data_IF_224436432277
#
_entry.id   IF_224436432277
#
_cell.length_a   1.000
_cell.length_b   1.000
_cell.length_c   1.000
_cell.angle_alpha   90.00
_cell.angle_beta   90.00
_cell.angle_gamma   90.00
#
_symmetry.space_group_name_H-M   'P 1'
#
loop_
_entity.id
_entity.type
_entity.pdbx_description
1 polymer ?
#
# COMPACT_ATOMS: atom_id res chain seq x y z
N UNK A 1 32.29 10.00 -10.67
CA UNK A 1 31.51 10.76 -10.61
C UNK A 1 30.63 9.88 -11.74
N UNK A 2 30.61 9.65 -12.72
CA UNK A 2 28.95 9.00 -13.46
C UNK A 2 29.72 6.97 -12.77
N UNK A 3 30.32 6.59 -12.84
CA UNK A 3 30.60 5.40 -12.44
C UNK A 3 30.67 5.27 -11.05
N UNK A 4 30.68 5.67 -9.79
CA UNK A 4 30.01 6.18 -8.55
C UNK A 4 28.79 6.25 -8.54
N UNK A 5 28.06 7.02 -9.37
CA UNK A 5 26.37 7.31 -9.57
C UNK A 5 25.80 5.84 -9.62
N UNK A 6 26.48 5.23 -11.07
CA UNK A 6 26.25 3.81 -11.32
C UNK A 6 25.97 3.18 -10.66
N UNK A 7 27.28 2.45 -9.73
CA UNK A 7 27.40 1.89 -8.61
C UNK A 7 26.42 2.29 -7.64
N UNK A 8 26.04 3.31 -7.15
CA UNK A 8 24.82 3.61 -6.32
C UNK A 8 23.90 3.31 -6.74
N UNK A 9 23.44 3.58 -7.62
CA UNK A 9 21.68 2.99 -8.27
C UNK A 9 22.42 1.39 -7.99
N UNK A 10 22.94 0.86 -8.60
CA UNK A 10 22.89 -0.52 -8.72
C UNK A 10 22.49 -1.01 -6.98
N UNK A 11 23.32 -0.50 -5.88
CA UNK A 11 23.30 -0.91 -4.63
C UNK A 11 22.00 -0.75 -4.01
N UNK A 12 21.71 0.58 -4.49
CA UNK A 12 20.70 0.84 -3.82
C UNK A 12 18.86 0.02 -4.46
N UNK A 13 19.09 -0.01 -5.91
CA UNK A 13 18.06 -0.76 -6.45
C UNK A 13 17.94 -2.30 -5.89
N UNK A 14 19.12 -2.74 -5.83
CA UNK A 14 19.03 -4.35 -5.60
C UNK A 14 18.87 -4.44 -3.95
N UNK A 15 18.53 -3.54 -3.10
CA UNK A 15 17.99 -3.40 -1.36
C UNK A 15 16.66 -3.34 -1.81
N UNK A 16 16.45 -2.73 -2.52
CA UNK A 16 14.59 -2.25 -2.57
C UNK A 16 14.43 -3.41 -3.69
N UNK A 17 14.61 -4.07 -4.50
CA UNK A 17 14.24 -5.55 -5.01
C UNK A 17 14.48 -6.67 -4.00
N UNK A 18 15.41 -6.12 -3.29
CA UNK A 18 15.28 -7.52 -1.93
C UNK A 18 13.75 -7.51 -1.19
N UNK A 19 13.77 -6.12 -0.91
CA UNK A 19 12.71 -5.98 -0.18
C UNK A 19 11.22 -6.50 -0.74
N UNK A 20 11.13 -5.83 -2.22
CA UNK A 20 10.08 -6.09 -3.12
C UNK A 20 9.84 -7.48 -3.09
N UNK A 21 10.74 -8.64 -3.52
CA UNK A 21 10.83 -9.91 -3.73
C UNK A 21 10.03 -10.41 -2.67
N UNK A 22 10.60 -9.71 -1.24
CA UNK A 22 9.65 -10.67 0.02
C UNK A 22 8.46 -10.48 -0.11
N UNK A 23 7.96 -9.57 -0.98
CA UNK A 23 6.38 -9.16 -0.56
C UNK A 23 5.74 -9.79 -1.93
N UNK A 24 6.84 -10.48 -3.06
CA UNK A 24 5.90 -10.66 -4.59
C UNK A 24 5.11 -11.68 -4.00
N UNK A 25 3.80 -11.78 -4.92
CA UNK A 25 2.76 -13.13 -4.35
C UNK A 25 3.74 -14.36 -4.47
N UNK A 26 3.74 -13.97 -5.75
CA UNK A 26 4.54 -15.83 -6.22
C UNK A 26 5.65 -16.37 -5.41
N UNK A 27 6.02 -15.81 -4.15
CA UNK A 27 6.88 -15.86 -3.48
C UNK A 27 6.22 -16.04 -2.01
N UNK A 28 5.43 -15.28 -1.51
CA UNK A 28 4.32 -15.07 -0.38
C UNK A 28 3.35 -16.21 0.13
N UNK A 29 2.88 -16.44 -1.38
CA UNK A 29 1.72 -17.24 -1.40
C UNK A 29 2.04 -19.11 -0.92
N UNK A 30 2.31 -19.26 -1.84
CA UNK A 30 2.66 -20.78 -2.17
C UNK A 30 2.54 -21.47 -0.97
N UNK A 31 3.33 -20.77 0.61
CA UNK A 31 3.75 -22.29 1.31
C UNK A 31 2.63 -21.54 2.45
N UNK A 32 1.67 -20.95 1.90
CA UNK A 32 -0.21 -20.42 2.76
C UNK A 32 -1.28 -20.79 2.36
N UNK A 33 -1.14 -21.77 1.03
CA UNK A 33 -2.15 -21.85 0.04
C UNK A 33 -2.90 -22.78 0.83
N UNK A 34 -4.28 -22.84 1.18
CA UNK A 34 -4.84 -24.43 1.89
C UNK A 34 -5.31 -25.34 0.80
N UNK A 35 -4.94 -26.44 1.30
CA UNK A 35 -5.45 -27.37 -0.06
C UNK A 35 -7.00 -27.07 -0.45
N UNK A 36 -7.23 -27.55 -1.93
CA UNK A 36 -8.88 -27.32 -2.83
C UNK A 36 -9.92 -28.19 -1.82
N UNK A 37 -11.15 -27.65 -1.63
CA UNK A 37 -11.87 -29.02 -1.75
C UNK A 37 -12.39 -30.15 -2.28
N UNK A 38 -13.08 -31.06 -1.44
CA UNK A 38 -12.89 -32.23 -2.55
C UNK A 38 -14.34 -32.21 -3.36
N UNK A 39 -13.80 -32.90 -4.62
CA UNK A 39 -14.89 -32.89 -5.52
C UNK A 39 -16.64 -33.15 -5.06
N UNK A 40 -17.55 -32.67 -5.24
CA UNK A 40 -17.37 -31.55 -6.46
C UNK A 40 -17.52 -30.10 -5.84
N UNK A 41 -16.84 -29.63 -4.67
CA UNK A 41 -16.64 -28.67 -4.54
C UNK A 41 -15.92 -27.80 -4.99
N UNK A 42 -16.28 -26.61 -4.84
CA UNK A 42 -15.05 -25.36 -6.38
C UNK A 42 -14.41 -24.45 -4.96
N UNK A 43 -12.96 -24.23 -5.02
CA UNK A 43 -12.37 -23.16 -4.68
C UNK A 43 -12.64 -21.72 -5.46
N UNK A 44 -13.21 -20.86 -4.26
CA UNK A 44 -13.78 -19.62 -5.09
C UNK A 44 -12.62 -18.83 -4.21
N UNK A 45 -11.76 -17.61 -5.33
CA UNK A 45 -10.98 -16.48 -5.29
C UNK A 45 -11.55 -15.38 -4.83
N UNK A 46 -11.31 -14.82 -4.04
CA UNK A 46 -11.59 -13.42 -3.85
C UNK A 46 -10.66 -12.67 -3.01
N UNK A 47 -10.33 -12.36 -4.65
CA UNK A 47 -8.99 -10.98 -4.47
C UNK A 47 -8.57 -9.32 -4.58
N UNK A 48 -8.51 -8.62 -3.66
CA UNK A 48 -9.04 -7.25 -3.63
C UNK A 48 -7.62 -6.64 -2.78
N UNK A 49 -7.91 -5.56 -4.10
CA UNK A 49 -6.37 -4.46 -3.75
C UNK A 49 -5.28 -4.65 -5.02
N UNK A 50 -3.85 -3.80 -4.42
CA UNK A 50 -3.49 -3.44 -5.28
C UNK A 50 -2.39 -4.81 -6.04
N UNK A 51 -2.51 -5.49 -4.95
CA UNK A 51 -1.87 -6.66 -5.46
C UNK A 51 -2.81 -7.82 -6.10
N UNK A 52 -4.39 -7.70 -6.17
CA UNK A 52 -4.95 -8.73 -6.25
C UNK A 52 -5.05 -9.67 -7.75
N UNK A 53 -4.66 -8.75 -8.48
CA UNK A 53 -4.86 -9.68 -9.98
C UNK A 53 -3.33 -10.86 -10.16
N UNK A 54 -2.16 -10.16 -9.09
CA UNK A 54 -0.98 -10.89 -9.26
C UNK A 54 -0.92 -11.73 -8.29
N UNK A 55 -1.76 -11.70 -7.04
CA UNK A 55 -1.76 -12.71 -6.02
C UNK A 55 -3.11 -13.91 -6.40
N UNK A 56 -3.87 -13.46 -7.47
CA UNK A 56 -4.56 -14.68 -7.81
C UNK A 56 -4.02 -15.37 -8.58
N UNK A 57 -3.39 -14.74 -10.02
CA UNK A 57 -2.61 -15.51 -11.14
C UNK A 57 -1.78 -16.10 -10.14
N UNK A 58 -0.62 -16.35 -8.66
CA UNK A 58 0.04 -16.90 -8.35
C UNK A 58 -0.79 -17.53 -7.81
N UNK A 59 -1.88 -17.59 -7.32
CA UNK A 59 -2.40 -18.67 -6.71
C UNK A 59 -3.11 -19.97 -7.71
N UNK A 60 -3.52 -18.94 -8.64
CA UNK A 60 -4.00 -20.52 -9.96
C UNK A 60 -2.69 -20.98 -10.72
N UNK A 61 -1.60 -20.64 -10.74
CA UNK A 61 -0.38 -21.12 -10.98
C UNK A 61 -0.19 -22.08 -10.31
N UNK A 62 -0.68 -22.17 -8.84
CA UNK A 62 -0.04 -23.13 -8.51
C UNK A 62 -1.43 -24.70 -8.37
N UNK A 63 -2.17 -23.59 -8.11
CA UNK A 63 -3.17 -24.63 -7.87
C UNK A 63 -3.28 -25.47 -9.47
N UNK A 64 -2.85 -24.99 -10.32
CA UNK A 64 -2.72 -25.59 -11.81
C UNK A 64 -1.46 -26.60 -11.40
N UNK A 65 -0.48 -26.53 -11.27
CA UNK A 65 0.71 -27.13 -11.13
C UNK A 65 0.63 -28.51 -9.88
N UNK A 66 0.11 -28.27 -8.73
CA UNK A 66 -0.22 -29.08 -7.28
C UNK A 66 -1.55 -29.56 -7.22
N UNK A 67 -2.92 -29.15 -7.59
CA UNK A 67 -3.85 -29.62 -7.55
C UNK A 67 -4.68 -29.72 -8.68
N UNK A 68 -3.99 -30.36 -9.90
CA UNK A 68 -4.28 -30.26 -11.18
C UNK A 68 -6.05 -30.78 -11.19
N UNK A 69 -6.81 -30.36 -12.00
CA UNK A 69 -8.52 -30.52 -12.29
C UNK A 69 -9.45 -29.40 -10.76
N UNK A 70 -8.81 -28.93 -9.97
CA UNK A 70 -9.40 -28.17 -8.59
C UNK A 70 -10.46 -27.31 -9.93
N UNK A 71 -11.73 -26.99 -9.10
CA UNK A 71 -12.97 -26.33 -9.88
C UNK A 71 -12.65 -25.18 -9.25
N UNK A 72 -11.74 -24.31 -10.21
CA UNK A 72 -11.20 -22.82 -9.69
C UNK A 72 -12.64 -21.76 -10.50
N UNK A 73 -12.99 -20.76 -9.27
CA UNK A 73 -14.34 -19.43 -10.03
C UNK A 73 -13.12 -18.23 -9.09
N UNK A 74 -13.33 -17.25 -9.39
CA UNK A 74 -13.22 -16.05 -8.53
C UNK A 74 -13.64 -14.39 -9.62
N UNK A 75 -12.77 -13.60 -8.58
CA UNK A 75 -13.15 -12.07 -9.00
C UNK A 75 -11.63 -11.95 -8.09
N UNK A 76 -11.13 -10.83 -9.42
CA UNK A 76 -10.12 -9.83 -8.75
C UNK A 76 -10.78 -8.54 -8.95
N UNK A 77 -10.31 -7.42 -7.96
CA UNK A 77 -10.44 -5.59 -7.46
C UNK A 77 -9.39 -5.53 -7.96
N UNK A 78 -8.82 -4.66 -8.97
CA UNK A 78 -7.29 -4.41 -8.34
C UNK A 78 -7.32 -3.06 -9.46
N UNK A 79 -6.07 -1.92 -9.21
CA UNK A 79 -5.96 -0.70 -9.79
C UNK A 79 -5.71 -1.04 -11.32
N UNK A 80 -6.14 0.17 -11.74
CA UNK A 80 -6.35 0.46 -13.49
C UNK A 80 -4.58 0.18 -13.70
N UNK A 81 -4.58 -0.18 -14.58
CA UNK A 81 -2.56 -0.25 -15.12
C UNK A 81 -2.09 -1.65 -14.41
N UNK A 82 -2.67 -2.08 -13.55
CA UNK A 82 -2.35 -3.36 -12.82
C UNK A 82 -2.66 -5.20 -12.77
N UNK A 83 -3.53 -4.75 -13.48
CA UNK A 83 -4.34 -6.40 -14.29
C UNK A 83 -2.88 -7.09 -14.36
N UNK A 84 -3.10 -8.27 -14.49
CA UNK A 84 -2.54 -9.78 -14.57
C UNK A 84 -3.61 -10.77 -15.34
N UNK A 85 -2.48 -12.03 -16.23
CA UNK A 85 -3.54 -12.37 -16.74
C UNK A 85 -3.42 -13.43 -15.60
N UNK A 86 -4.98 -14.22 -15.93
CA UNK A 86 -5.50 -15.24 -15.09
C UNK A 86 -6.21 -16.29 -15.93
N UNK A 87 -5.95 -17.51 -15.54
CA UNK A 87 -6.25 -18.23 -16.04
C UNK A 87 -7.93 -18.38 -16.03
N UNK A 88 -8.92 -18.42 -14.96
CA UNK A 88 -10.09 -19.23 -13.56
C UNK A 88 -10.65 -17.74 -13.53
N UNK A 89 -10.22 -16.86 -12.79
CA UNK A 89 -10.19 -15.64 -12.07
C UNK A 89 -10.27 -14.49 -13.29
N UNK A 90 -11.88 -13.63 -13.26
CA UNK A 90 -11.65 -12.51 -13.59
C UNK A 90 -11.39 -11.31 -13.17
N UNK A 91 -10.60 -10.66 -13.76
CA UNK A 91 -9.64 -9.18 -13.44
C UNK A 91 -10.46 -8.50 -13.76
N UNK A 92 -10.89 -7.09 -12.53
CA UNK A 92 -11.69 -6.11 -12.69
C UNK A 92 -10.80 -4.85 -11.99
N UNK A 93 -10.59 -4.16 -13.38
CA UNK A 93 -9.92 -2.61 -12.61
C UNK A 93 -11.39 -2.04 -12.62
N UNK A 94 -10.19 -0.84 -11.16
CA UNK A 94 -10.90 0.14 -10.25
C UNK A 94 -10.32 1.09 -10.19
N UNK A 95 -11.13 2.51 -10.01
CA UNK A 95 -10.09 3.74 -9.25
C UNK A 95 -9.66 3.66 -7.80
N UNK A 96 -8.27 3.79 -7.66
CA UNK A 96 -7.75 4.37 -6.44
C UNK A 96 -6.86 5.70 -6.52
N UNK A 97 -7.15 6.36 -5.85
CA UNK A 97 -7.49 6.45 -4.00
C UNK A 97 -9.10 6.68 -3.94
N UNK A 98 -9.41 7.37 -5.14
CA UNK A 98 -11.00 7.51 -5.18
C UNK A 98 -11.98 6.20 -5.56
N UNK A 99 -13.19 5.92 -4.48
CA UNK A 99 -13.68 4.51 -5.82
C UNK A 99 -14.54 5.03 -6.60
N UNK A 100 -14.59 4.54 -7.67
CA UNK A 100 -15.35 4.44 -8.88
C UNK A 100 -16.49 3.42 -8.85
N UNK A 101 -17.38 3.77 -10.28
CA UNK A 101 -18.34 3.04 -10.82
C UNK A 101 -18.07 1.29 -10.80
N UNK A 102 -16.79 1.22 -11.57
CA UNK A 102 -16.24 0.25 -11.66
C UNK A 102 -15.56 -0.50 -10.80
N UNK A 103 -15.60 -0.01 -9.79
CA UNK A 103 -15.34 -0.74 -8.49
C UNK A 103 -16.55 -1.08 -7.65
N UNK A 104 -17.47 -0.61 -7.95
CA UNK A 104 -19.11 -0.45 -7.57
C UNK A 104 -19.78 -1.90 -8.16
N UNK A 105 -19.49 -2.04 -9.61
CA UNK A 105 -19.68 -3.05 -10.33
C UNK A 105 -19.01 -4.28 -9.90
N UNK A 106 -17.57 -4.43 -10.12
CA UNK A 106 -16.77 -5.48 -9.91
C UNK A 106 -17.07 -6.07 -8.02
N UNK A 107 -17.68 -4.99 -6.92
CA UNK A 107 -17.85 -5.18 -5.57
C UNK A 107 -19.25 -5.75 -5.67
N UNK A 108 -20.18 -5.52 -6.55
CA UNK A 108 -21.69 -6.41 -6.64
C UNK A 108 -21.37 -7.49 -6.89
N UNK A 109 -20.54 -8.07 -7.95
CA UNK A 109 -20.34 -9.55 -8.77
C UNK A 109 -19.64 -10.10 -7.48
N UNK A 110 -18.68 -9.48 -6.67
CA UNK A 110 -17.96 -10.39 -5.98
C UNK A 110 -18.73 -10.74 -4.44
N UNK A 111 -19.89 -9.96 -4.30
CA UNK A 111 -20.88 -10.22 -3.07
C UNK A 111 -21.68 -11.42 -3.72
N UNK A 112 -22.36 -11.21 -4.86
CA UNK A 112 -23.13 -12.41 -5.20
C UNK A 112 -22.18 -13.60 -5.82
N UNK A 113 -21.25 -13.53 -5.94
CA UNK A 113 -20.51 -14.76 -6.46
C UNK A 113 -19.93 -15.17 -4.56
N UNK A 114 -20.08 -14.47 -3.81
CA UNK A 114 -19.44 -14.94 -2.17
C UNK A 114 -21.16 -15.17 -1.29
N UNK A 115 -22.17 -14.81 -1.88
CA UNK A 115 -23.52 -15.65 -1.90
C UNK A 115 -23.52 -16.58 -2.30
N UNK A 116 -23.45 -16.95 -3.62
CA UNK A 116 -23.55 -18.12 -3.99
C UNK A 116 -22.84 -19.83 -3.37
N UNK A 117 -22.05 -19.34 -2.26
CA UNK A 117 -20.95 -20.80 -1.67
C UNK A 117 -21.79 -21.26 -0.88
N UNK A 118 -21.35 -22.58 -0.83
CA UNK A 118 -22.14 -24.11 0.16
C UNK A 118 -21.13 -24.11 0.33
N UNK A 119 -21.38 -25.35 1.79
CA UNK A 119 -20.62 -25.93 2.55
C UNK A 119 -20.22 -26.67 1.26
N UNK A 120 -19.74 -27.14 0.49
CA UNK A 120 -18.85 -27.97 -0.01
C UNK A 120 -17.73 -27.18 -1.02
N UNK A 121 -18.05 -25.34 -0.71
CA UNK A 121 -17.19 -25.06 -0.77
C UNK A 121 -16.46 -24.08 -0.51
N UNK A 122 -14.85 -23.31 -0.57
CA UNK A 122 -14.13 -22.77 0.25
C UNK A 122 -13.46 -21.80 -0.41
N UNK A 123 -13.59 -20.46 0.11
CA UNK A 123 -13.18 -19.23 -0.26
C UNK A 123 -11.61 -19.30 0.20
N UNK A 124 -11.11 -18.49 -0.56
CA UNK A 124 -9.85 -18.07 -0.45
C UNK A 124 -10.11 -16.67 -0.93
N UNK A 125 -9.53 -15.89 0.33
CA UNK A 125 -9.54 -14.07 0.22
C UNK A 125 -8.38 -13.47 0.26
N UNK A 126 -7.71 -13.19 -0.93
CA UNK A 126 -6.42 -12.27 -1.41
C UNK A 126 -6.27 -11.21 -0.68
N UNK A 127 -6.35 -10.23 -0.13
CA UNK A 127 -6.14 -8.77 0.63
C UNK A 127 -4.67 -8.74 0.07
N UNK A 128 -4.74 -6.90 -0.75
CA UNK A 128 -3.50 -6.31 -0.44
C UNK A 128 -4.29 -5.07 -0.04
N UNK A 129 -3.07 -3.80 -0.43
CA UNK A 129 -3.23 -2.19 0.01
C UNK A 129 -4.21 -1.71 -1.43
N UNK A 130 -5.11 -0.65 -0.66
CA UNK A 130 -5.83 0.02 -1.50
C UNK A 130 -6.99 -0.50 -1.45
N UNK A 131 -7.71 -2.08 -0.96
CA UNK A 131 -8.64 -2.53 -1.08
C UNK A 131 -10.24 -1.89 -0.72
N UNK A 132 -10.08 -0.73 0.48
CA UNK A 132 -10.93 0.24 0.41
C UNK A 132 -11.75 0.40 -0.23
N UNK A 133 -10.74 1.15 -1.21
CA UNK A 133 -11.34 2.09 -2.50
C UNK A 133 -11.89 1.08 -3.73
N UNK A 134 -11.25 0.09 -3.89
CA UNK A 134 -11.38 -0.43 -5.34
C UNK A 134 -12.63 -1.55 -4.87
N UNK A 135 -12.72 -2.20 -3.63
CA UNK A 135 -13.79 -2.86 -3.61
C UNK A 135 -14.74 -2.12 -2.36
N UNK A 136 -15.69 -1.44 -3.06
CA UNK A 136 -16.65 -0.28 -2.27
C UNK A 136 -17.90 -0.68 -2.92
N UNK A 137 -18.85 -1.26 -1.97
CA UNK A 137 -19.66 -1.22 -2.12
C UNK A 137 -21.26 -0.64 -0.86
N UNK A 138 -21.73 0.35 -1.46
CA UNK A 138 -22.32 0.96 -0.17
C UNK A 138 -23.32 0.32 0.80
N UNK A 139 -23.62 0.63 1.95
CA UNK A 139 -25.14 -0.26 2.62
C UNK A 139 -26.37 0.00 1.56
N UNK A 140 -27.09 -0.76 1.29
CA UNK A 140 -28.34 -0.72 1.19
C UNK A 140 -29.14 1.46 1.52
N UNK A 141 -29.54 1.90 0.61
CA UNK A 141 -30.06 3.00 0.51
C UNK A 141 -29.31 4.22 0.18
N UNK A 142 -27.97 3.57 0.19
CA UNK A 142 -27.06 5.27 -0.04
C UNK A 142 -26.40 4.63 -1.74
N UNK A 143 -25.81 5.83 -2.37
CA UNK A 143 -24.73 5.52 -3.55
C UNK A 143 -23.62 5.93 -3.07
N UNK A 144 -22.94 5.73 -4.22
CA UNK A 144 -21.56 5.77 -4.77
C UNK A 144 -21.04 7.16 -3.95
N UNK A 145 -21.79 8.23 -4.55
CA UNK A 145 -21.44 9.66 -4.44
C UNK A 145 -22.09 9.56 -3.09
N UNK A 146 -22.82 9.46 -2.16
CA UNK A 146 -23.08 9.17 -0.75
C UNK A 146 -21.46 8.74 0.31
N UNK A 147 -21.17 7.74 -0.11
CA UNK A 147 -19.80 7.14 0.35
C UNK A 147 -18.84 8.04 0.15
N UNK A 148 -18.42 8.63 -1.27
CA UNK A 148 -17.34 9.47 -1.28
C UNK A 148 -17.62 11.19 -0.83
N UNK A 149 -18.97 11.33 -0.39
CA UNK A 149 -19.20 12.46 0.56
C UNK A 149 -18.95 12.43 1.88
N UNK A 150 -18.91 11.00 2.42
CA UNK A 150 -18.72 10.91 4.03
C UNK A 150 -17.35 10.84 4.04
N UNK A 151 -16.55 10.22 3.18
CA UNK A 151 -15.15 9.68 3.02
C UNK A 151 -14.30 11.43 2.83
N UNK A 152 -14.71 12.17 2.36
CA UNK A 152 -14.42 13.68 2.44
C UNK A 152 -14.39 14.23 3.60
N UNK A 153 -15.78 14.19 4.07
CA UNK A 153 -16.37 14.95 5.63
C UNK A 153 -15.38 13.71 6.73
N UNK A 154 -14.80 13.04 6.87
CA UNK A 154 -14.24 12.04 7.54
C UNK A 154 -12.74 13.09 7.67
N UNK A 155 -12.29 13.07 6.36
CA UNK A 155 -10.85 13.77 6.41
C UNK A 155 -10.81 15.32 6.67
N UNK A 156 -12.19 15.91 6.20
CA UNK A 156 -12.20 17.53 6.85
C UNK A 156 -12.62 17.56 7.95
N UNK A 157 -13.14 16.83 9.13
CA UNK A 157 -13.47 17.03 10.31
C UNK A 157 -11.81 16.41 11.05
N UNK A 158 -10.62 15.60 10.19
CA UNK A 158 -9.42 15.36 11.10
C UNK A 158 -9.58 14.35 12.17
N UNK A 159 -10.75 13.14 11.62
CA UNK A 159 -10.89 12.20 12.23
C UNK A 159 -9.85 11.13 12.36
N UNK A 160 -9.27 10.21 13.55
CA UNK A 160 -8.15 9.49 13.47
C UNK A 160 -8.79 8.11 12.46
N UNK A 161 -7.96 7.61 11.98
CA UNK A 161 -8.46 6.70 11.16
C UNK A 161 -9.04 5.56 11.19
N UNK A 162 -9.07 5.32 12.89
CA UNK A 162 -9.52 4.20 13.71
C UNK A 162 -10.98 4.33 13.42
N UNK A 163 -11.21 5.39 13.74
CA UNK A 163 -12.62 6.54 14.02
C UNK A 163 -13.61 6.42 12.80
N UNK A 164 -12.45 6.67 11.53
CA UNK A 164 -12.88 6.82 10.25
C UNK A 164 -13.41 5.25 9.78
N UNK A 165 -12.52 4.19 10.20
CA UNK A 165 -12.86 2.97 9.90
C UNK A 165 -14.06 2.46 10.05
N UNK A 166 -14.00 3.07 11.60
CA UNK A 166 -15.72 2.30 12.31
C UNK A 166 -16.84 2.64 11.87
N UNK A 167 -16.82 3.91 11.21
CA UNK A 167 -17.89 4.25 10.16
C UNK A 167 -18.32 3.49 9.15
N UNK A 168 -17.14 3.55 8.25
CA UNK A 168 -16.93 3.09 7.13
C UNK A 168 -16.93 1.43 6.82
N UNK A 169 -17.15 0.80 7.88
CA UNK A 169 -17.46 -0.79 8.29
C UNK A 169 -18.82 -0.67 8.22
N UNK A 170 -19.09 0.02 9.37
CA UNK A 170 -21.10 0.02 9.19
C UNK A 170 -21.57 0.70 8.04
N UNK A 171 -21.26 1.78 7.28
CA UNK A 171 -21.86 1.92 5.88
C UNK A 171 -21.78 1.30 4.65
N UNK A 172 -20.88 -0.34 4.61
CA UNK A 172 -20.73 -1.07 3.73
C UNK A 172 -21.47 -2.73 3.80
N UNK A 173 -21.49 -2.92 2.55
CA UNK A 173 -22.27 -4.29 2.45
C UNK A 173 -21.02 -5.57 2.67
N UNK A 174 -20.04 -5.25 2.30
CA UNK A 174 -18.26 -6.38 2.34
C UNK A 174 -17.61 -6.04 3.36
N UNK A 175 -17.32 -4.63 4.27
CA UNK A 175 -16.30 -4.30 5.36
C UNK A 175 -16.72 -5.12 6.43
N UNK A 176 -16.08 -4.97 7.09
CA UNK A 176 -16.60 -5.39 8.97
C UNK A 176 -16.72 -6.71 8.88
N UNK A 177 -16.08 -7.98 8.77
CA UNK A 177 -16.42 -8.90 8.49
C UNK A 177 -17.65 -9.56 7.57
N UNK A 178 -18.69 -8.53 6.99
CA UNK A 178 -19.85 -8.98 6.30
C UNK A 178 -19.41 -9.60 4.74
N UNK A 179 -18.30 -9.72 4.05
CA UNK A 179 -17.82 -10.45 3.17
C UNK A 179 -17.76 -11.96 3.73
N UNK A 180 -17.22 -12.08 4.94
CA UNK A 180 -17.18 -13.38 5.56
C UNK A 180 -18.44 -14.32 5.64
N UNK A 181 -18.93 -13.31 6.41
CA UNK A 181 -20.93 -13.48 6.41
C UNK A 181 -21.55 -14.23 5.08
N UNK A 182 -21.08 -13.40 4.32
CA UNK A 182 -21.60 -14.06 3.19
C UNK A 182 -21.10 -15.08 2.41
N UNK A 183 -19.90 -15.35 2.63
CA UNK A 183 -18.99 -16.71 2.27
C UNK A 183 -19.56 -17.63 3.24
N UNK A 184 -20.32 -17.26 4.19
CA UNK A 184 -20.63 -18.47 5.60
C UNK A 184 -21.83 -18.99 4.41
N UNK A 185 -22.11 -20.66 4.64
CA UNK A 185 -21.57 -21.52 5.58
C UNK A 185 -19.91 -22.15 4.67
N UNK A 186 -19.64 -21.55 3.69
CA UNK A 186 -18.26 -22.37 3.40
C UNK A 186 -16.85 -21.60 4.07
N UNK A 187 -16.52 -22.26 4.37
CA UNK A 187 -15.01 -22.19 5.18
C UNK A 187 -14.27 -21.05 4.77
N UNK A 188 -13.69 -20.05 5.22
CA UNK A 188 -13.32 -18.93 4.68
C UNK A 188 -11.22 -18.51 5.23
N UNK A 189 -10.61 -18.82 4.03
CA UNK A 189 -9.40 -18.61 4.30
C UNK A 189 -8.48 -17.12 4.14
N UNK A 190 -8.52 -16.53 4.53
CA UNK A 190 -7.75 -14.98 4.20
C UNK A 190 -5.90 -15.04 4.17
N UNK A 191 -5.40 -14.79 3.11
CA UNK A 191 -4.22 -14.51 2.90
C UNK A 191 -3.94 -12.76 2.57
N UNK A 192 -2.95 -12.24 3.38
CA UNK A 192 -3.23 -10.55 3.03
C UNK A 192 -1.35 -10.32 3.66
N UNK A 193 -1.61 -9.58 2.07
CA UNK A 193 -0.37 -8.91 2.05
C UNK A 193 -0.48 -7.49 3.09
N UNK A 194 0.46 -7.12 3.78
CA UNK A 194 -0.19 -6.00 4.71
C UNK A 194 1.06 -4.56 4.30
N UNK A 195 0.45 -3.25 3.59
CA UNK A 195 0.49 -2.37 3.56
C UNK A 195 0.06 -1.29 5.36
N UNK A 196 -0.48 -2.06 6.09
CA UNK A 196 -0.92 -1.45 7.49
C UNK A 196 -0.20 -1.29 8.27
N UNK A 197 0.52 -0.36 9.09
CA UNK A 197 1.59 0.07 10.17
C UNK A 197 1.07 -0.51 11.43
N UNK A 198 1.55 -1.56 11.87
CA UNK A 198 1.44 -2.61 13.13
C UNK A 198 0.49 -4.10 12.56
N UNK A 199 0.08 -3.94 11.15
CA UNK A 199 -0.65 -5.46 10.57
C UNK A 199 -1.92 -5.67 10.85
N UNK A 200 -3.39 -4.29 11.34
CA UNK A 200 -4.09 -4.97 12.14
C UNK A 200 -5.18 -5.32 11.15
N UNK A 201 -5.70 -6.51 11.43
CA UNK A 201 -6.89 -7.30 9.67
C UNK A 201 -7.72 -6.71 9.50
N UNK A 202 -8.23 -5.91 11.25
CA UNK A 202 -9.66 -5.11 11.14
C UNK A 202 -9.78 -3.85 10.08
N UNK A 203 -8.21 -3.36 10.14
CA UNK A 203 -7.72 -2.31 9.40
C UNK A 203 -7.55 -2.37 7.78
N UNK A 204 -6.80 -3.41 7.78
CA UNK A 204 -6.49 -3.87 5.74
C UNK A 204 -7.67 -3.88 5.31
N UNK A 205 -7.91 -3.62 4.07
CA UNK A 205 -9.33 -3.24 3.57
C UNK A 205 -10.75 -2.70 4.32
N UNK A 206 -10.58 -2.45 5.02
CA UNK A 206 -11.22 -2.16 5.90
C UNK A 206 -11.48 -3.86 6.47
N UNK A 207 -11.07 -4.75 7.06
CA UNK A 207 -11.27 -6.00 7.55
C UNK A 207 -12.93 -6.92 7.01
N UNK A 208 -12.74 -7.05 5.56
CA UNK A 208 -14.17 -8.11 4.75
C UNK A 208 -14.12 -8.90 5.63
N UNK A 209 -13.20 -9.65 6.33
CA UNK A 209 -13.31 -11.27 6.30
C UNK A 209 -12.97 -11.76 7.86
N UNK A 210 -13.15 -10.23 9.15
CA UNK A 210 -12.35 -10.41 10.06
C UNK A 210 -13.58 -9.58 11.18
N UNK A 211 -13.75 -9.86 12.04
CA UNK A 211 -14.88 -9.33 12.79
C UNK A 211 -14.83 -8.06 13.24
N UNK A 212 -15.59 -7.36 13.44
CA UNK A 212 -15.50 -5.69 13.89
C UNK A 212 -15.61 -5.57 15.22
N UNK A 213 -14.61 -5.28 16.13
CA UNK A 213 -14.57 -4.57 17.46
C UNK A 213 -15.65 -3.49 17.94
N UNK A 214 -15.68 -2.36 16.52
CA UNK A 214 -16.11 -1.15 16.59
C UNK A 214 -17.99 -1.36 16.85
N UNK A 215 -18.66 -0.46 17.27
CA UNK A 215 -20.08 -1.04 17.28
C UNK A 215 -20.58 0.35 16.37
N UNK A 216 -22.46 0.08 16.80
CA UNK A 216 -23.04 0.78 15.55
C UNK A 216 -23.36 2.18 16.44
N UNK A 217 -23.41 1.88 17.41
CA UNK A 217 -23.14 3.36 18.58
C UNK A 217 -22.23 4.55 18.58
N UNK A 218 -20.97 3.97 18.06
CA UNK A 218 -20.06 4.86 18.09
C UNK A 218 -19.88 5.30 16.33
N UNK A 219 -20.25 4.28 15.57
CA UNK A 219 -20.16 4.33 14.34
C UNK A 219 -21.75 6.03 14.23
N UNK A 220 -22.81 5.77 14.74
CA UNK A 220 -23.51 7.03 15.23
C UNK A 220 -22.91 8.48 16.08
N UNK A 221 -22.09 7.95 16.78
CA UNK A 221 -21.73 9.12 17.50
C UNK A 221 -20.71 9.86 16.37
N UNK A 222 -20.19 9.52 15.53
CA UNK A 222 -18.85 10.06 14.58
C UNK A 222 -19.79 10.38 13.35
N UNK A 223 -21.38 9.64 13.09
CA UNK A 223 -22.02 10.47 12.59
C UNK A 223 -22.58 12.18 12.83
N UNK A 224 -22.97 12.00 14.01
CA UNK A 224 -22.93 13.06 14.94
C UNK A 224 -22.12 14.02 14.69
N UNK A 225 -20.93 13.76 14.74
CA UNK A 225 -19.80 14.89 14.61
C UNK A 225 -19.45 15.04 13.07
N UNK A 226 -20.22 14.63 12.14
CA UNK A 226 -19.71 14.80 10.38
C UNK A 226 -21.52 16.00 10.10
N UNK A 227 -22.15 15.94 11.03
CA UNK A 227 -23.47 16.48 10.72
C UNK A 227 -23.10 17.73 9.69
N UNK A 228 -22.17 18.60 10.39
CA UNK A 228 -21.83 20.14 10.00
C UNK A 228 -20.99 20.11 8.35
N UNK A 229 -20.51 18.79 8.56
CA UNK A 229 -19.88 18.33 7.40
C UNK A 229 -20.27 18.16 5.98
N UNK A 230 -21.74 17.85 6.21
CA UNK A 230 -22.52 16.96 5.27
C UNK A 230 -24.21 17.91 4.98
N UNK A 231 -23.52 18.24 3.50
CA UNK A 231 -25.04 19.23 3.16
C UNK A 231 -26.17 17.88 2.11
N UNK A 232 -27.23 18.56 2.27
CA UNK A 232 -27.82 17.78 1.02
C UNK A 232 -28.92 16.28 1.39
N UNK A 233 -29.03 16.23 2.67
CA UNK A 233 -29.86 15.36 3.32
C UNK A 233 -28.82 14.26 3.65
N UNK A 234 -27.64 14.40 3.01
CA UNK A 234 -26.90 12.92 3.22
C UNK A 234 -26.68 12.78 5.37
N UNK A 235 -26.40 13.07 5.92
CA UNK A 235 -26.81 12.73 7.24
C UNK A 235 -27.90 11.64 7.33
N UNK A 236 -29.03 11.92 7.02
CA UNK A 236 -30.15 11.72 7.29
C UNK A 236 -30.43 10.15 5.99
N UNK A 237 -29.18 10.31 5.35
CA UNK A 237 -29.34 8.93 4.20
C UNK A 237 -28.68 7.80 5.20
N UNK A 238 -27.48 8.30 5.60
CA UNK A 238 -26.64 7.63 6.73
C UNK A 238 -27.32 6.60 7.61
N UNK A 239 -28.12 8.06 8.49
CA UNK A 239 -28.09 7.46 9.75
C UNK A 239 -29.44 6.48 9.69
N UNK A 240 -30.03 6.20 8.89
CA UNK A 240 -31.31 5.63 7.92
C UNK A 240 -30.44 3.73 7.54
N UNK A 241 -29.66 4.19 6.96
CA UNK A 241 -29.06 2.88 6.45
C UNK A 241 -27.93 2.39 7.75
N UNK A 242 -27.42 3.38 8.57
CA UNK A 242 -26.94 2.61 9.84
C UNK A 242 -28.02 1.69 10.73
N UNK A 243 -29.33 2.37 10.63
CA UNK A 243 -30.73 1.20 11.02
C UNK A 243 -30.87 0.49 10.44
N UNK A 244 -30.65 0.54 8.72
CA UNK A 244 -31.31 -0.72 8.13
C UNK A 244 -30.33 -1.68 8.44
N UNK A 245 -29.01 -1.76 8.05
CA UNK A 245 -28.01 -2.53 8.14
C UNK A 245 -27.65 -2.84 9.72
N UNK A 246 -27.67 -2.61 10.51
CA UNK A 246 -27.18 -3.23 12.15
C UNK A 246 -26.07 -3.24 12.23
N UNK A 247 -25.90 -3.84 13.05
CA UNK A 247 -24.36 -4.10 13.47
C UNK A 247 -23.53 -5.19 12.50
N UNK A 248 -22.01 -4.76 12.41
CA UNK A 248 -21.48 -5.53 11.93
C UNK A 248 -20.60 -7.16 12.53
N UNK A 249 -20.79 -7.93 12.01
CA UNK A 249 -20.34 -9.33 12.98
C UNK A 249 -19.13 -8.90 13.73
N UNK A 250 -19.40 -9.38 14.96
CA UNK A 250 -18.90 -9.53 15.93
C UNK A 250 -17.55 -10.43 16.75
N UNK A 251 -16.63 -10.04 17.52
CA UNK A 251 -15.85 -11.09 17.87
C UNK A 251 -16.59 -12.06 18.70
N UNK A 252 -16.17 -13.44 18.59
CA UNK A 252 -16.55 -14.41 19.23
C UNK A 252 -17.74 -14.75 18.65
N UNK A 253 -18.43 -14.17 17.03
CA UNK A 253 -19.18 -15.05 16.31
C UNK A 253 -18.66 -16.56 15.77
N UNK A 254 -19.94 -17.41 16.06
CA UNK A 254 -19.05 -18.72 16.58
C UNK A 254 -19.27 -19.26 14.77
N UNK A 255 -20.31 -18.47 13.70
CA UNK A 255 -20.08 -18.60 12.26
C UNK A 255 -18.91 -18.74 11.58
N UNK A 256 -17.54 -17.76 12.33
CA UNK A 256 -16.56 -17.88 11.78
C UNK A 256 -15.22 -18.69 12.35
N UNK A 257 -16.11 -19.81 13.06
CA UNK A 257 -14.83 -20.35 13.67
C UNK A 257 -14.09 -21.28 12.91
N UNK A 258 -14.11 -21.67 12.17
CA UNK A 258 -13.89 -21.89 10.95
C UNK A 258 -12.72 -21.26 10.13
N UNK A 259 -13.07 -20.05 10.06
CA UNK A 259 -12.22 -19.34 8.80
C UNK A 259 -10.81 -18.78 9.70
N UNK A 260 -10.05 -18.85 8.89
CA UNK A 260 -8.73 -18.40 9.17
C UNK A 260 -8.01 -17.14 8.39
N UNK A 261 -7.27 -16.36 9.33
CA UNK A 261 -7.07 -15.10 9.07
C UNK A 261 -4.72 -15.17 8.80
N UNK A 262 -4.36 -15.32 7.46
CA UNK A 262 -2.91 -14.93 7.87
C UNK A 262 -2.42 -13.73 7.19
N UNK A 263 -1.09 -13.24 7.36
CA UNK A 263 0.05 -12.45 6.91
C UNK A 263 0.82 -12.65 6.73
N UNK A 264 1.18 -12.99 5.20
CA UNK A 264 1.40 -13.58 4.22
C UNK A 264 3.28 -12.65 3.47
N UNK A 265 3.12 -11.35 4.05
CA UNK A 265 4.09 -10.51 3.49
C UNK A 265 3.73 -8.88 4.28
N UNK A 266 4.78 -7.58 4.91
CA UNK A 266 4.54 -7.03 5.25
C UNK A 266 5.43 -6.21 5.16
N UNK A 267 5.20 -4.84 5.10
CA UNK A 267 6.54 -4.00 5.10
C UNK A 267 7.96 -4.39 6.38
N UNK A 268 7.77 -4.73 7.64
CA UNK A 268 8.52 -5.06 8.16
C UNK A 268 9.53 -6.29 7.76
N UNK A 269 8.69 -6.87 7.12
CA UNK A 269 9.25 -8.27 6.62
C UNK A 269 10.11 -7.76 5.06
N UNK A 270 9.89 -7.37 4.14
CA UNK A 270 10.40 -6.64 3.17
C UNK A 270 11.93 -5.74 3.92
N UNK A 271 11.75 -4.99 5.23
CA UNK A 271 12.69 -4.05 5.57
C UNK A 271 13.49 -5.02 6.23
N UNK A 272 13.06 -6.13 6.41
CA UNK A 272 14.30 -7.27 6.92
C UNK A 272 14.62 -8.25 6.29
N UNK A 273 14.68 -8.35 5.08
CA UNK A 273 15.13 -9.01 3.70
C UNK A 273 16.04 -8.05 3.11
N UNK A 274 15.87 -6.91 3.10
CA UNK A 274 16.73 -5.71 2.06
C UNK A 274 18.04 -5.68 3.62
N UNK A 275 17.64 -5.70 4.91
CA UNK A 275 18.66 -5.73 5.84
C UNK A 275 19.78 -6.79 5.95
N UNK A 276 18.99 -8.13 5.95
CA UNK A 276 20.15 -9.57 4.76
C UNK A 276 21.09 -9.06 4.22
N UNK A 277 20.47 -8.72 3.04
CA UNK A 277 21.18 -7.97 1.90
C UNK A 277 22.11 -7.05 2.23
N UNK A 278 22.20 -5.96 2.66
CA UNK A 278 22.65 -5.12 3.08
C UNK A 278 24.06 -5.40 4.05
N UNK A 279 23.45 -6.02 4.96
CA UNK A 279 24.72 -6.90 5.57
C UNK A 279 25.82 -7.98 4.94
N UNK A 280 25.08 -9.19 3.88
CA UNK A 280 26.19 -9.32 2.93
C UNK A 280 27.22 -8.49 2.40
N UNK A 281 26.74 -7.11 2.16
CA UNK A 281 27.37 -6.25 1.41
C UNK A 281 28.06 -5.10 2.46
N UNK A 282 28.53 -5.68 3.70
CA UNK A 282 29.03 -5.20 4.28
C UNK A 282 28.73 -3.92 5.21
N UNK A 283 27.56 -3.41 5.11
CA UNK A 283 26.83 -2.22 6.00
C UNK A 283 26.27 -2.99 7.17
N UNK A 284 26.31 -2.17 8.19
CA UNK A 284 25.23 -2.15 9.40
C UNK A 284 23.92 -1.99 9.46
N UNK A 285 22.81 -2.64 9.29
CA UNK A 285 21.64 -2.13 8.61
C UNK A 285 20.92 -1.32 10.20
N UNK A 286 20.28 -0.27 9.70
CA UNK A 286 19.55 0.42 10.89
C UNK A 286 17.77 0.41 10.50
N UNK A 287 16.90 -0.08 10.80
CA UNK A 287 15.66 -0.71 10.84
C UNK A 287 15.16 0.67 11.37
N UNK A 288 14.58 1.66 10.95
CA UNK A 288 13.99 3.01 11.66
C UNK A 288 12.37 2.10 11.56
N UNK A 289 11.84 1.05 11.07
CA UNK A 289 10.57 0.61 11.05
C UNK A 289 9.59 0.58 9.60
N UNK A 290 8.78 0.22 9.67
CA UNK A 290 7.14 0.16 8.67
C UNK A 290 6.26 0.83 8.64
N UNK A 291 6.44 1.30 9.67
CA UNK A 291 5.34 2.92 10.48
C UNK A 291 6.12 3.94 10.53
N UNK A 292 6.79 4.50 9.34
CA UNK A 292 7.19 5.91 9.52
C UNK A 292 5.91 6.87 9.17
N UNK A 293 5.55 7.99 9.28
CA UNK A 293 4.52 8.60 8.93
C UNK A 293 4.95 9.93 9.26
N UNK A 294 4.34 10.97 8.54
CA UNK A 294 4.43 11.89 8.61
C UNK A 294 4.71 13.38 7.64
N UNK A 295 5.02 14.35 7.43
CA UNK A 295 5.02 15.16 5.94
C UNK A 295 6.81 14.86 5.18
N UNK A 296 6.66 14.22 4.01
CA UNK A 296 7.75 13.96 3.55
C UNK A 296 9.08 14.33 4.00
N UNK A 297 8.99 16.08 3.86
CA UNK A 297 10.30 16.88 3.93
C UNK A 297 11.03 16.71 5.10
N UNK A 298 10.13 16.90 6.21
CA UNK A 298 10.16 16.74 7.93
C UNK A 298 10.90 15.24 7.92
N UNK A 299 10.14 14.23 7.77
CA UNK A 299 10.62 13.20 7.42
C UNK A 299 12.39 13.00 6.91
N UNK A 300 12.58 13.28 5.64
CA UNK A 300 13.61 13.49 4.71
C UNK A 300 14.62 14.40 5.72
N UNK A 301 14.35 15.31 6.47
CA UNK A 301 15.78 16.42 7.18
C UNK A 301 16.02 15.50 8.35
N UNK A 302 14.82 14.29 9.07
CA UNK A 302 15.48 13.82 10.09
C UNK A 302 16.82 12.57 9.76
N UNK A 303 16.03 11.92 9.00
CA UNK A 303 16.72 10.96 8.49
C UNK A 303 18.46 11.30 7.74
N UNK A 304 18.39 12.63 6.83
CA UNK A 304 19.12 13.24 6.94
C UNK A 304 20.69 13.57 7.89
N UNK A 305 19.82 14.25 9.08
CA UNK A 305 20.60 14.24 10.28
C UNK A 305 21.35 13.27 10.73
N UNK A 306 20.42 11.84 10.49
CA UNK A 306 21.13 10.73 11.34
C UNK A 306 22.23 10.30 10.21
N UNK A 307 22.14 10.13 8.99
CA UNK A 307 22.85 9.95 7.90
C UNK A 307 24.17 10.35 8.08
N UNK A 308 24.23 12.04 8.04
CA UNK A 308 25.40 12.68 8.22
C UNK A 308 26.24 12.50 9.67
N UNK A 309 25.44 12.28 10.68
CA UNK A 309 25.86 11.68 12.09
C UNK A 309 26.20 10.23 12.00
N UNK A 310 25.99 9.26 11.69
CA UNK A 310 26.40 8.09 11.44
C UNK A 310 28.01 7.77 10.28
N UNK A 311 27.65 8.77 9.44
CA UNK A 311 29.18 8.97 8.59
C UNK A 311 30.03 9.47 9.48
N UNK A 312 29.80 10.93 9.86
CA UNK A 312 30.72 11.16 11.19
C UNK A 312 31.33 10.40 12.28
N UNK A 313 30.57 9.53 12.59
CA UNK A 313 30.82 8.42 13.29
C UNK A 313 31.48 7.31 12.96
N UNK A 314 32.15 7.14 11.43
CA UNK A 314 32.51 6.30 10.56
C UNK A 314 32.03 4.95 10.60
N UNK A 315 31.06 4.94 10.90
CA UNK A 315 29.75 3.52 10.60
C UNK A 315 29.37 3.54 8.96
N UNK A 316 29.95 2.24 8.33
CA UNK A 316 29.16 2.05 7.11
C UNK A 316 27.85 1.40 7.43
N UNK A 317 26.68 2.01 7.09
CA UNK A 317 25.37 1.81 7.78
C UNK A 317 24.41 1.87 6.43
N UNK A 318 23.56 0.91 6.31
CA UNK A 318 22.41 1.51 5.15
C UNK A 318 21.05 1.65 6.44
N UNK A 319 21.15 2.60 6.22
CA UNK A 319 19.68 3.07 7.01
C UNK A 319 18.16 2.60 6.16
N UNK A 320 17.31 2.07 7.12
CA UNK A 320 16.44 1.34 6.10
C UNK A 320 15.13 1.86 6.94
N UNK A 321 13.87 2.46 6.21
CA UNK A 321 12.59 2.82 6.69
C UNK A 321 11.12 2.25 5.47
N UNK A 322 10.22 1.92 6.04
CA UNK A 322 9.32 2.14 5.06
C UNK A 322 7.74 2.84 5.92
N UNK A 323 7.11 2.91 5.56
CA UNK A 323 5.35 3.42 6.19
C UNK A 323 4.75 4.33 4.89
N UNK A 324 4.06 5.42 4.91
CA UNK A 324 3.63 6.42 4.39
C UNK A 324 3.83 7.77 4.93
N UNK A 325 4.53 8.23 3.93
CA UNK A 325 4.32 9.79 3.78
C UNK A 325 4.17 10.46 2.97
N UNK A 326 3.52 11.51 3.49
CA UNK A 326 2.48 12.45 2.87
C UNK A 326 3.21 13.64 2.63
N UNK A 327 2.09 14.65 1.40
CA UNK A 327 3.04 15.70 1.06
C UNK A 327 1.80 16.67 1.02
N UNK A 328 1.79 17.72 2.01
CA UNK A 328 0.52 19.01 2.02
C UNK A 328 0.83 19.71 1.03
N UNK A 329 -0.01 20.03 0.04
CA UNK A 329 0.03 20.64 -1.08
C UNK A 329 -0.56 22.41 -0.21
N UNK A 330 0.64 23.20 -0.26
CA UNK A 330 0.60 24.45 -0.14
C UNK A 330 0.31 25.51 -1.16
N UNK A 331 0.03 26.47 -0.66
CA UNK A 331 -0.26 28.02 -1.38
C UNK A 331 0.39 28.06 -3.05
N UNK A 332 1.18 27.43 -2.57
CA UNK A 332 2.64 27.64 -3.96
C UNK A 332 2.20 26.51 -4.84
N UNK A 333 1.63 25.61 -4.74
CA UNK A 333 1.41 24.49 -5.63
C UNK A 333 0.86 24.89 -6.81
N UNK A 334 1.42 24.73 -8.17
CA UNK A 334 0.62 25.29 -9.42
C UNK A 334 -0.10 23.94 -9.67
N UNK A 335 -0.96 24.59 -10.85
CA UNK A 335 -1.75 23.35 -11.27
C UNK A 335 -0.76 22.70 -12.50
N UNK A 336 -0.80 21.44 -12.37
CA UNK A 336 0.03 20.53 -13.23
C UNK A 336 1.48 20.10 -12.95
N UNK A 337 1.71 20.64 -11.48
CA UNK A 337 2.56 19.50 -10.38
C UNK A 337 2.99 18.71 -10.46
N UNK A 338 4.21 17.73 -10.86
CA UNK A 338 4.42 16.78 -11.24
C UNK A 338 5.25 15.94 -10.38
N UNK A 339 4.80 14.52 -9.58
CA UNK A 339 5.45 13.90 -8.32
C UNK A 339 4.98 13.18 -7.23
N UNK A 340 5.35 12.61 -6.29
CA UNK A 340 4.71 11.93 -5.10
C UNK A 340 5.51 12.17 -3.51
N UNK A 341 4.72 11.46 -2.46
CA UNK A 341 5.26 11.53 -1.70
C UNK A 341 7.01 11.25 -1.35
N UNK A 342 7.03 9.51 -2.03
CA UNK A 342 8.51 9.58 -2.07
C UNK A 342 9.36 10.18 -2.80
N UNK A 343 9.40 10.22 -4.00
CA UNK A 343 9.85 12.14 -4.75
C UNK A 343 10.37 13.09 -3.79
N UNK A 344 9.25 13.63 -3.47
CA UNK A 344 9.09 14.64 -2.69
C UNK A 344 10.10 14.45 -1.55
N UNK A 345 10.39 13.58 -0.57
CA UNK A 345 11.00 12.94 0.14
C UNK A 345 12.41 12.82 -0.26
N UNK A 346 13.05 12.21 -1.76
CA UNK A 346 14.06 12.12 -1.87
C UNK A 346 14.62 13.39 -2.19
N UNK A 347 13.79 14.58 -3.03
CA UNK A 347 14.34 15.91 -3.07
C UNK A 347 14.87 16.18 -1.94
N UNK A 348 13.59 16.46 -0.84
CA UNK A 348 14.22 17.16 0.86
C UNK A 348 15.33 16.41 1.07
N UNK A 349 15.52 15.18 0.96
CA UNK A 349 16.89 14.76 1.81
C UNK A 349 17.51 15.09 0.99
N UNK A 350 17.71 15.14 -0.57
CA UNK A 350 19.12 15.66 -1.80
C UNK A 350 19.49 17.01 -0.66
N UNK A 351 18.65 17.94 -0.43
CA UNK A 351 18.50 19.48 -0.10
C UNK A 351 18.96 19.62 1.79
N UNK A 352 18.25 18.71 2.11
CA UNK A 352 19.59 18.60 3.72
C UNK A 352 20.71 17.99 3.75
N UNK A 353 20.64 16.52 2.67
CA UNK A 353 22.65 16.83 2.63
C UNK A 353 23.47 17.74 2.02
N UNK A 354 22.81 18.84 1.14
CA UNK A 354 23.74 19.40 0.97
C UNK A 354 25.11 19.19 0.22
N UNK A 355 24.96 17.65 -0.81
CA UNK A 355 25.96 17.33 -1.37
C UNK A 355 27.06 16.55 -0.92
N UNK A 356 26.74 16.32 0.34
CA UNK A 356 27.34 15.16 1.47
C UNK A 356 27.83 13.81 0.47
N UNK A 357 29.15 13.91 0.75
CA UNK A 357 29.76 12.62 -0.45
C UNK A 357 29.93 11.27 0.64
N UNK A 358 29.93 10.36 0.29
CA UNK A 358 29.59 8.67 0.92
C UNK A 358 28.28 8.62 1.21
N UNK A 359 27.16 9.43 1.37
CA UNK A 359 25.72 9.20 1.21
C UNK A 359 25.00 9.40 0.04
N UNK A 360 23.97 8.13 0.23
CA UNK A 360 23.43 8.29 -1.41
C UNK A 360 21.68 7.09 -1.08
N UNK A 361 20.93 7.74 -1.97
CA UNK A 361 19.76 7.29 -1.01
C UNK A 361 18.43 6.81 -2.08
N UNK A 362 17.49 6.10 -2.10
CA UNK A 362 16.11 5.80 -2.74
C UNK A 362 15.34 5.96 -1.76
N UNK A 363 14.53 6.39 -2.39
CA UNK A 363 12.93 6.29 -2.01
C UNK A 363 12.26 6.04 -2.99
N UNK A 364 10.91 4.77 -2.76
CA UNK A 364 9.87 4.69 -3.58
C UNK A 364 8.71 4.02 -3.00
N UNK A 365 7.86 3.91 -3.73
CA UNK A 365 6.31 3.37 -3.38
C UNK A 365 6.63 2.05 -3.75
N UNK A 366 6.52 0.66 -3.21
CA UNK A 366 6.49 -0.72 -3.66
C UNK A 366 5.54 -0.64 -4.51
N UNK A 367 4.36 -0.03 -4.49
CA UNK A 367 3.15 -0.99 -5.87
C UNK A 367 4.30 -0.12 -7.19
N UNK A 368 5.02 0.59 -7.39
CA UNK A 368 5.85 0.61 -8.30
C UNK A 368 4.97 2.41 -9.15
N UNK A 369 4.47 3.04 -8.30
CA UNK A 369 3.74 4.43 -8.91
C UNK A 369 4.01 4.97 -7.66
N UNK A 370 4.76 6.31 -7.53
CA UNK A 370 4.49 7.20 -6.69
C UNK A 370 4.44 8.61 -7.16
N UNK A 371 2.91 9.20 -7.09
CA UNK A 371 2.28 10.04 -7.83
C UNK A 371 2.38 9.89 -9.03
N UNK A 372 1.51 10.72 -10.29
CA UNK A 372 1.22 10.87 -11.38
C UNK A 372 0.05 10.45 -11.85
N UNK A 373 0.14 9.99 -13.16
CA UNK A 373 -1.50 9.37 -13.92
C UNK A 373 -1.96 8.36 -13.79
N UNK A 374 -1.45 7.24 -13.05
CA UNK A 374 -1.83 5.85 -13.11
C UNK A 374 -1.46 4.84 -14.59
N UNK A 375 -0.27 5.54 -15.31
CA UNK A 375 0.08 5.01 -16.32
C UNK A 375 1.48 4.21 -15.47
N UNK A 376 1.86 3.21 -16.54
CA UNK A 376 2.37 2.42 -16.36
C UNK A 376 4.57 2.61 -16.24
N UNK A 377 4.20 3.95 -17.08
CA UNK A 377 5.72 4.53 -16.88
C UNK A 377 5.62 5.57 -16.13
N UNK A 378 4.54 5.86 -15.34
CA UNK A 378 4.77 6.41 -13.87
C UNK A 378 5.75 6.01 -13.09
N UNK A 379 6.73 7.13 -12.45
CA UNK A 379 8.22 6.66 -11.76
C UNK A 379 7.68 6.02 -10.16
N UNK A 380 8.09 4.85 -9.84
CA UNK A 380 8.39 4.42 -8.36
C UNK A 380 8.57 5.10 -7.19
N UNK A 381 9.39 6.23 -7.69
CA UNK A 381 10.33 7.33 -6.31
C UNK A 381 11.70 7.54 -7.33
N UNK A 382 12.23 7.96 -6.59
CA UNK A 382 13.95 8.76 -7.17
C UNK A 382 14.96 8.25 -6.54
N UNK A 383 16.03 8.59 -6.87
CA UNK A 383 17.74 8.70 -6.12
C UNK A 383 17.89 10.05 -6.11
N UNK A 384 18.54 9.63 -4.75
CA UNK A 384 18.93 11.21 -4.09
C UNK A 384 20.69 10.72 -3.77
N UNK A 385 21.70 11.20 -5.37
CA UNK A 385 23.19 10.81 -4.87
C UNK A 385 23.73 12.44 -4.75
N UNK A 386 25.07 12.02 -4.24
CA UNK A 386 26.03 13.01 -3.74
C UNK A 386 25.84 14.00 -4.44
N UNK A 387 25.89 14.32 -5.84
CA UNK A 387 25.82 15.10 -6.84
C UNK A 387 24.61 15.54 -7.41
N UNK A 388 23.16 15.72 -6.87
CA UNK A 388 22.24 15.26 -7.72
C UNK A 388 22.10 16.96 -7.41
N UNK A 389 22.22 18.16 -6.78
CA UNK A 389 21.85 19.32 -6.92
C UNK A 389 23.26 19.94 -7.45
N UNK A 390 24.34 19.35 -7.95
CA UNK A 390 25.19 19.96 -9.10
C UNK A 390 25.22 19.62 -10.40
N UNK A 391 24.22 18.82 -10.60
CA UNK A 391 23.49 18.06 -12.01
C UNK A 391 22.16 19.08 -11.91
N UNK A 392 21.56 19.06 -11.21
CA UNK A 392 20.12 20.16 -11.27
C UNK A 392 20.79 21.56 -11.78
N UNK A 393 21.69 22.20 -10.49
CA UNK A 393 22.17 23.43 -11.12
C UNK A 393 22.80 23.56 -12.48
N UNK A 394 23.26 22.77 -12.81
CA UNK A 394 23.96 22.76 -14.19
C UNK A 394 23.03 22.83 -15.48
N UNK A 395 21.80 21.58 -15.48
CA UNK A 395 20.66 21.80 -15.91
C UNK A 395 19.96 22.96 -15.91
N UNK A 396 20.13 24.21 -14.69
CA UNK A 396 19.68 25.22 -14.66
C UNK A 396 18.12 24.93 -13.86
N UNK A 397 18.24 23.41 -12.97
CA UNK A 397 17.06 23.89 -12.04
C UNK A 397 17.51 24.61 -10.57
N UNK A 398 16.08 25.18 -9.77
CA UNK A 398 16.46 25.39 -8.35
C UNK A 398 15.67 24.07 -7.70
N UNK A 399 16.57 23.73 -7.24
CA UNK A 399 16.20 22.47 -6.38
C UNK A 399 14.88 22.75 -5.65
N UNK A 400 15.12 23.80 -4.55
CA UNK A 400 14.37 24.45 -3.27
C UNK A 400 12.84 24.92 -3.92
N UNK A 401 13.20 26.06 -4.94
CA UNK A 401 12.17 26.13 -5.77
C UNK A 401 11.08 25.24 -6.22
N UNK A 402 11.89 23.57 -6.58
CA UNK A 402 10.76 22.91 -7.18
C UNK A 402 10.22 21.72 -6.06
N UNK A 403 10.70 21.91 -4.53
CA UNK A 403 10.24 21.04 -3.72
C UNK A 403 9.31 22.31 -3.32
N UNK A 404 9.32 23.50 -3.56
CA UNK A 404 8.08 24.47 -2.82
C UNK A 404 7.31 24.45 -3.75
N UNK A 405 7.27 23.83 -4.88
CA UNK A 405 5.86 23.58 -5.99
C UNK A 405 5.24 22.52 -5.44
N UNK A 406 5.89 21.55 -4.98
CA UNK A 406 5.87 20.48 -5.26
C UNK A 406 6.03 19.51 -6.26
N UNK A 407 6.79 19.54 -7.39
CA UNK A 407 7.09 19.55 -8.29
C UNK A 407 8.75 18.35 -8.63
N UNK A 408 8.55 17.82 -7.53
CA UNK A 408 10.19 16.59 -7.21
C UNK A 408 10.09 15.83 -8.76
N UNK A 409 8.63 15.42 -9.51
CA UNK A 409 8.65 14.36 -10.94
C UNK A 409 9.56 15.05 -11.77
N UNK A 410 9.34 16.73 -12.08
CA UNK A 410 9.50 16.97 -12.76
C UNK A 410 11.28 17.12 -12.71
N UNK A 411 11.80 17.54 -11.76
CA UNK A 411 13.03 18.04 -10.90
C UNK A 411 13.60 16.58 -11.79
N UNK A 412 13.37 15.50 -11.01
CA UNK A 412 14.25 14.25 -10.99
C UNK A 412 14.14 13.81 -12.55
N UNK A 413 13.29 13.65 -13.65
CA UNK A 413 12.91 13.45 -14.93
C UNK A 413 13.98 14.37 -15.65
N UNK A 414 13.95 16.19 -15.39
CA UNK A 414 15.14 15.94 -15.82
C UNK A 414 17.02 16.24 -16.00
N UNK A 415 16.71 15.28 -14.51
CA UNK A 415 18.37 14.82 -14.28
C UNK A 415 18.81 13.46 -14.32
N UNK A 416 17.59 12.67 -14.95
CA UNK A 416 17.56 11.04 -14.99
C UNK A 416 17.63 10.36 -13.31
N UNK A 417 17.16 10.67 -12.88
CA UNK A 417 17.45 10.61 -11.27
C UNK A 417 15.78 9.44 -10.65
N UNK A 418 14.73 9.38 -12.03
CA UNK A 418 13.28 9.31 -11.25
C UNK A 418 14.13 7.60 -11.61
N UNK A 419 13.19 6.59 -10.14
CA UNK A 419 12.99 5.02 -10.34
C UNK A 419 11.54 4.67 -10.94
N UNK A 420 11.89 3.87 -11.87
CA UNK A 420 11.07 3.17 -13.25
C UNK A 420 10.96 1.93 -13.36
N UNK A 421 9.86 1.57 -12.32
CA UNK A 421 10.00 -0.20 -12.11
C UNK A 421 9.01 -0.60 -12.93
N UNK A 422 8.30 0.23 -13.26
CA UNK A 422 6.51 -0.29 -13.66
C UNK A 422 5.92 -0.92 -12.62
N UNK A 423 4.57 -1.04 -12.67
CA UNK A 423 3.83 -1.99 -11.80
C UNK A 423 4.35 -3.23 -11.41
N UNK A 424 5.11 -2.79 -10.01
CA UNK A 424 5.77 -4.10 -9.07
C UNK A 424 4.63 -5.56 -8.94
N UNK A 425 3.55 -5.28 -9.08
CA UNK A 425 2.91 -6.20 -8.45
C UNK A 425 2.42 -6.86 -7.12
N UNK A 426 3.04 -5.88 -6.14
CA UNK A 426 2.92 -5.92 -4.80
C UNK A 426 2.39 -4.61 -4.28
N UNK A 427 2.15 -4.76 -2.95
CA UNK A 427 2.23 -3.36 -1.76
C UNK A 427 2.51 -3.64 -0.58
N UNK A 428 3.44 -3.17 0.04
CA UNK A 428 4.01 -3.00 1.10
C UNK A 428 4.20 -1.24 1.60
N UNK A 429 3.98 -0.49 0.87
CA UNK A 429 3.93 0.98 1.01
C UNK A 429 5.16 1.29 0.30
N UNK A 430 5.76 2.63 0.99
CA UNK A 430 7.15 3.53 0.96
C UNK A 430 8.18 2.18 1.25
N UNK A 431 9.20 1.95 0.65
CA UNK A 431 10.44 1.93 0.91
C UNK A 431 11.17 2.61 0.99
N UNK A 432 11.99 3.14 1.69
CA UNK A 432 13.32 3.98 1.85
C UNK A 432 14.67 3.43 2.17
N UNK A 433 15.94 3.40 1.66
CA UNK A 433 17.36 3.19 1.68
C UNK A 433 18.16 4.35 1.53
N UNK A 434 19.10 4.80 3.02
CA UNK A 434 19.84 5.56 2.88
C UNK A 434 21.47 4.59 3.02
N UNK A 435 22.37 4.99 2.33
CA UNK A 435 23.63 3.91 2.11
C UNK A 435 24.71 5.30 2.45
N UNK A 436 25.16 4.91 4.04
CA UNK A 436 26.07 6.14 4.22
C UNK A 436 27.64 5.12 4.46
N UNK A 437 28.84 5.69 3.59
CA UNK A 437 30.28 5.53 3.91
C UNK A 437 30.83 6.47 4.63
N UNK A 438 31.15 6.01 5.56
CA UNK A 438 32.28 6.57 6.44
C UNK A 438 33.13 7.72 5.59
N UNK A 439 33.55 9.20 6.43
CA UNK A 439 34.47 9.51 5.31
C UNK A 439 35.92 8.80 5.15
N UNK A 440 36.45 9.13 4.10
CA UNK A 440 37.92 9.01 4.25
C UNK A 440 38.67 9.03 4.83
N UNK A 441 38.89 7.99 6.20
CA UNK A 441 40.12 9.04 6.79
C UNK A 441 41.70 9.39 6.12
N UNK A 442 42.00 9.99 6.15
CA UNK A 442 43.57 10.14 5.43
C UNK A 442 44.35 9.38 5.79
N UNK A 443 44.48 8.42 5.11
CA UNK A 443 46.08 7.52 5.13
C UNK A 443 46.63 8.14 6.37
N UNK A 444 46.84 7.45 7.47
CA UNK A 444 48.04 7.73 7.98
C UNK A 444 49.19 7.29 7.34
N UNK A 445 50.09 8.40 6.42
CA UNK A 445 51.10 7.41 6.14
C UNK A 445 52.15 7.97 7.17
N UNK A 446 52.26 6.71 7.48
CA UNK A 446 53.58 6.46 8.62
C UNK A 446 54.89 6.31 7.42
#
# INVERSE_FOLDING_TARGET
MRAQNDEWRKQLTALYEAGLRAALPAQCLPPCLPAPPENPGRLVIFAIGKAAASMAAAAEDWYDEYWPGTQIEGLALTRYGHACPTHHVQVNEAAHPVPDEAGLEGSTRLLALAESLTVQDRALVLLSGGGSALATLPAQGLTLADKQAVTRALFAAGLPITAMNGLRKHLSRIKGGRLAAAIHPAPCTTLTISDVAGDDPSTIASGPTVTDPTTLDEARAILARLEKHLDGGIAARIAAALDAAGETPKPGDPAFAEDSYRIVASGNAALKAAATLARERGYEPLLLGDAVEGEAREVAAKHAALALKLRNEGVRTAILSGGEVSVTFGPNAEPGTQGGPSQEYALALALALNGASGIAALAADTDGIDGGSGNADDPAGAFALPDTLSRAAKAGLDAKKHLDRHNSGAFFARIDDLLKTGPSFTNVNDFRVILVEPDESPSSQE
#
